data_IF_486831457478
#
_entry.id   IF_486831457478
#
_cell.length_a   1.000
_cell.length_b   1.000
_cell.length_c   1.000
_cell.angle_alpha   90.00
_cell.angle_beta   90.00
_cell.angle_gamma   90.00
#
_symmetry.space_group_name_H-M   'P 1'
#
loop_
_entity.id
_entity.type
_entity.pdbx_description
1 polymer ?
#
# COMPACT_ATOMS: atom_id res chain seq x y z
N UNK A 1 4.25 11.48 50.85
CA UNK A 1 3.73 12.79 50.64
C UNK A 1 3.70 13.18 49.19
N UNK A 2 2.42 13.74 48.83
CA UNK A 2 1.41 14.00 49.29
C UNK A 2 -0.18 14.03 49.03
N UNK A 3 -0.81 13.45 49.79
CA UNK A 3 -2.26 13.30 49.90
C UNK A 3 -3.31 14.60 49.48
N UNK A 4 -3.80 14.66 48.59
CA UNK A 4 -5.46 15.24 48.50
C UNK A 4 -6.11 15.68 47.25
N UNK A 5 -7.23 15.25 47.59
CA UNK A 5 -8.43 14.41 48.71
C UNK A 5 -10.29 14.22 47.63
N UNK A 6 -10.27 13.42 48.18
CA UNK A 6 -11.73 13.48 48.04
C UNK A 6 -12.88 14.34 48.03
N UNK A 7 -13.70 14.79 47.14
CA UNK A 7 -14.75 15.59 47.83
C UNK A 7 -15.89 16.26 46.35
N UNK A 8 -16.80 15.82 45.48
CA UNK A 8 -17.85 16.63 45.44
C UNK A 8 -19.13 15.43 44.91
N UNK A 9 -19.87 14.81 45.41
CA UNK A 9 -21.22 13.99 45.25
C UNK A 9 -22.19 15.20 45.60
N UNK A 10 -22.84 15.31 44.41
CA UNK A 10 -24.22 15.66 44.60
C UNK A 10 -25.56 16.23 43.33
N UNK A 11 -26.08 15.62 42.73
CA UNK A 11 -27.20 16.62 42.63
C UNK A 11 -27.70 16.36 40.43
N UNK A 12 -28.31 15.63 39.68
CA UNK A 12 -29.63 15.93 39.96
C UNK A 12 -30.28 14.75 39.35
N UNK A 13 -31.80 14.61 40.51
CA UNK A 13 -31.98 13.35 40.23
C UNK A 13 -33.45 13.95 39.53
N UNK A 14 -34.52 12.96 38.51
CA UNK A 14 -35.61 12.67 38.07
C UNK A 14 -36.77 13.62 38.32
N UNK A 15 -36.91 14.60 36.80
CA UNK A 15 -37.95 14.32 36.69
C UNK A 15 -39.00 13.66 36.26
N UNK A 16 -40.13 13.20 36.93
CA UNK A 16 -41.25 12.34 36.84
C UNK A 16 -42.16 13.16 36.04
N UNK A 17 -42.43 12.83 34.54
CA UNK A 17 -43.69 13.89 34.43
C UNK A 17 -45.08 12.78 34.43
N UNK A 18 -46.11 13.46 34.96
CA UNK A 18 -47.24 12.72 35.34
C UNK A 18 -48.38 13.53 33.93
N UNK A 19 -48.50 12.31 33.53
CA UNK A 19 -49.85 12.75 32.12
C UNK A 19 -51.05 12.15 32.58
N UNK A 20 -52.11 12.41 32.12
CA UNK A 20 -53.55 11.58 32.93
C UNK A 20 -54.01 10.73 32.29
N UNK A 21 -54.72 9.85 32.68
CA UNK A 21 -55.49 9.13 32.28
C UNK A 21 -56.69 9.33 31.97
N UNK A 22 -57.23 9.18 30.98
CA UNK A 22 -58.42 9.86 30.48
C UNK A 22 -59.31 8.39 29.41
N UNK A 23 -59.66 7.15 30.06
CA UNK A 23 -61.11 6.75 29.53
C UNK A 23 -61.60 6.81 28.32
N UNK A 24 -62.32 6.68 27.42
CA UNK A 24 -62.57 5.36 26.83
C UNK A 24 -62.38 5.49 25.27
N UNK A 25 -62.51 4.39 24.41
CA UNK A 25 -63.11 3.76 23.07
C UNK A 25 -62.52 3.21 22.43
N UNK A 26 -63.35 2.61 22.31
CA UNK A 26 -63.03 0.82 21.09
C UNK A 26 -63.24 1.08 19.95
N UNK A 27 -62.21 1.26 19.28
CA UNK A 27 -62.15 0.51 18.04
C UNK A 27 -61.20 -0.25 17.58
N UNK A 28 -61.27 -1.67 17.23
CA UNK A 28 -60.59 -2.64 16.34
C UNK A 28 -59.80 -2.34 15.33
N UNK A 29 -58.24 -2.64 15.99
CA UNK A 29 -57.47 -2.54 14.41
C UNK A 29 -56.15 -2.86 15.38
N UNK A 30 -55.99 -4.21 14.74
CA UNK A 30 -54.78 -5.18 15.50
C UNK A 30 -53.48 -4.73 14.51
N UNK A 31 -52.26 -4.38 15.00
CA UNK A 31 -51.04 -3.83 14.64
C UNK A 31 -50.33 -5.52 14.19
N UNK A 32 -49.65 -5.49 12.99
CA UNK A 32 -49.27 -6.61 12.50
C UNK A 32 -47.98 -6.83 13.15
N UNK A 33 -47.91 -8.40 13.28
CA UNK A 33 -46.67 -9.20 13.78
C UNK A 33 -45.30 -8.68 13.27
N UNK A 34 -43.87 -8.37 14.18
CA UNK A 34 -42.69 -8.46 13.91
C UNK A 34 -42.23 -9.65 13.28
N UNK A 35 -41.42 -9.66 12.17
CA UNK A 35 -40.61 -10.71 12.17
C UNK A 35 -39.88 -11.55 13.29
N UNK A 36 -40.18 -12.66 12.84
CA UNK A 36 -39.61 -13.63 14.15
C UNK A 36 -37.70 -13.40 13.84
N UNK A 37 -37.76 -13.23 15.17
CA UNK A 37 -36.42 -13.22 15.70
C UNK A 37 -35.80 -14.64 15.64
N UNK A 38 -35.14 -15.73 15.05
CA UNK A 38 -34.49 -16.76 15.11
C UNK A 38 -34.37 -17.29 16.55
N UNK A 39 -34.73 -18.25 17.04
CA UNK A 39 -34.53 -19.10 18.43
C UNK A 39 -33.28 -19.58 18.24
N UNK A 40 -32.12 -19.21 19.29
CA UNK A 40 -31.06 -19.54 19.45
C UNK A 40 -31.39 -21.36 19.57
N UNK A 41 -31.07 -22.07 19.03
CA UNK A 41 -31.08 -23.16 19.15
C UNK A 41 -29.68 -23.67 19.69
N UNK A 42 -29.94 -23.95 20.83
CA UNK A 42 -28.20 -24.82 21.27
C UNK A 42 -27.99 -26.09 20.69
N UNK A 43 -27.76 -26.14 19.65
CA UNK A 43 -27.71 -27.91 19.26
C UNK A 43 -26.19 -28.22 19.54
N UNK A 44 -25.77 -29.48 19.53
CA UNK A 44 -24.58 -29.85 19.75
C UNK A 44 -23.34 -29.53 18.85
N UNK A 45 -22.20 -29.25 19.49
CA UNK A 45 -21.19 -28.69 18.70
C UNK A 45 -20.62 -29.28 17.53
N UNK A 46 -20.86 -30.53 16.76
CA UNK A 46 -21.16 -31.10 15.62
C UNK A 46 -22.08 -30.60 14.98
N UNK A 47 -23.41 -30.43 15.43
CA UNK A 47 -24.48 -30.02 14.47
C UNK A 47 -24.39 -28.82 14.06
N UNK A 48 -23.96 -27.88 14.73
CA UNK A 48 -23.48 -26.40 14.47
C UNK A 48 -22.17 -26.05 13.26
N UNK A 49 -21.34 -26.62 13.98
CA UNK A 49 -20.48 -27.39 12.76
C UNK A 49 -20.86 -27.24 11.21
N UNK A 50 -21.38 -28.76 11.37
CA UNK A 50 -22.26 -29.18 9.93
C UNK A 50 -23.10 -28.02 9.73
N UNK A 51 -23.71 -27.39 10.20
CA UNK A 51 -24.74 -26.42 9.82
C UNK A 51 -23.70 -25.32 9.05
N UNK A 52 -22.91 -25.03 10.33
CA UNK A 52 -21.96 -23.54 9.26
C UNK A 52 -21.16 -24.42 8.07
N UNK A 53 -20.56 -25.42 7.56
CA UNK A 53 -19.76 -25.77 6.40
C UNK A 53 -20.96 -25.63 5.60
N UNK A 54 -21.81 -26.23 5.88
CA UNK A 54 -23.46 -26.37 4.78
C UNK A 54 -23.79 -24.47 4.27
N UNK A 55 -23.92 -23.88 5.05
CA UNK A 55 -24.43 -22.55 4.91
C UNK A 55 -22.99 -22.15 4.22
N UNK A 56 -21.54 -21.91 4.94
CA UNK A 56 -20.52 -21.56 4.33
C UNK A 56 -20.38 -21.63 2.68
N UNK A 57 -20.88 -23.27 2.35
CA UNK A 57 -20.66 -23.54 0.82
C UNK A 57 -21.50 -23.16 0.38
N UNK A 58 -22.87 -23.51 0.57
CA UNK A 58 -23.80 -22.78 -0.25
C UNK A 58 -23.70 -20.96 -0.40
N UNK A 59 -23.25 -20.74 0.60
CA UNK A 59 -22.72 -18.75 0.37
C UNK A 59 -21.74 -18.68 -0.88
N UNK A 60 -21.02 -19.25 -0.46
CA UNK A 60 -19.79 -19.05 -1.90
C UNK A 60 -19.89 -19.47 -3.13
N UNK A 61 -21.12 -20.84 -3.00
CA UNK A 61 -21.64 -21.57 -4.15
C UNK A 61 -22.33 -20.36 -5.56
N UNK A 62 -23.62 -19.94 -4.23
CA UNK A 62 -24.04 -19.04 -4.49
C UNK A 62 -23.43 -17.34 -4.90
N UNK A 63 -22.60 -17.04 -4.83
CA UNK A 63 -21.57 -16.09 -4.90
C UNK A 63 -20.96 -16.30 -6.35
N UNK A 64 -20.28 -17.68 -6.64
CA UNK A 64 -19.43 -18.40 -7.81
C UNK A 64 -20.87 -18.34 -8.92
N UNK A 65 -22.30 -18.66 -8.84
CA UNK A 65 -23.19 -18.30 -9.62
C UNK A 65 -23.32 -17.38 -9.67
N UNK A 66 -24.07 -16.15 -8.93
CA UNK A 66 -23.94 -14.97 -9.59
C UNK A 66 -22.81 -14.51 -10.04
N UNK A 67 -21.72 -14.72 -10.13
CA UNK A 67 -20.67 -14.27 -10.08
C UNK A 67 -21.01 -14.44 -11.78
N UNK A 68 -20.62 -15.59 -12.17
CA UNK A 68 -20.80 -16.05 -13.46
C UNK A 68 -21.79 -15.67 -14.49
N UNK A 69 -23.33 -15.43 -13.71
CA UNK A 69 -24.05 -14.53 -14.22
C UNK A 69 -23.62 -13.06 -14.24
N UNK A 70 -23.21 -12.81 -13.53
CA UNK A 70 -22.91 -11.54 -13.58
C UNK A 70 -21.67 -10.96 -15.26
N UNK A 71 -20.92 -12.00 -15.11
CA UNK A 71 -20.11 -12.25 -16.06
C UNK A 71 -20.85 -12.11 -17.64
N UNK A 72 -21.99 -12.99 -17.77
CA UNK A 72 -22.47 -12.90 -18.96
C UNK A 72 -23.27 -12.15 -19.02
N UNK A 73 -23.78 -11.50 -18.11
CA UNK A 73 -24.90 -9.90 -18.18
C UNK A 73 -24.14 -8.74 -18.70
N UNK A 74 -23.22 -8.66 -18.46
CA UNK A 74 -22.19 -7.53 -18.26
C UNK A 74 -20.57 -7.61 -19.11
N UNK A 75 -20.36 -8.53 -20.12
CA UNK A 75 -19.42 -8.73 -20.62
C UNK A 75 -18.17 -7.93 -20.59
N UNK A 76 -18.14 -6.79 -20.71
CA UNK A 76 -17.29 -5.38 -20.65
C UNK A 76 -16.75 -4.92 -19.39
N UNK A 77 -18.11 -5.28 -18.07
CA UNK A 77 -17.56 -4.86 -17.12
C UNK A 77 -16.46 -5.79 -16.47
N UNK A 78 -16.93 -7.31 -16.78
CA UNK A 78 -16.13 -8.31 -16.48
C UNK A 78 -14.99 -8.29 -16.77
N UNK A 79 -14.55 -7.70 -18.09
CA UNK A 79 -13.45 -8.00 -18.76
C UNK A 79 -12.51 -6.65 -18.18
N UNK A 80 -13.06 -5.54 -18.22
CA UNK A 80 -12.27 -4.16 -17.57
C UNK A 80 -11.61 -4.97 -16.09
N UNK A 81 -12.48 -5.71 -15.17
CA UNK A 81 -12.15 -6.22 -14.22
C UNK A 81 -11.12 -7.19 -14.43
N UNK A 82 -11.00 -8.67 -15.13
CA UNK A 82 -9.95 -9.49 -15.07
C UNK A 82 -9.00 -9.00 -15.96
N UNK A 83 -9.17 -7.93 -16.73
CA UNK A 83 -7.62 -7.70 -17.37
C UNK A 83 -6.79 -6.82 -15.87
N UNK A 84 -7.94 -6.09 -15.22
CA UNK A 84 -7.56 -5.11 -13.82
C UNK A 84 -6.93 -5.92 -12.91
N UNK A 85 -7.07 -7.33 -12.87
CA UNK A 85 -6.54 -8.59 -11.70
C UNK A 85 -5.20 -8.73 -12.53
N UNK A 86 -5.29 -9.08 -13.74
CA UNK A 86 -4.69 -9.87 -14.57
C UNK A 86 -3.30 -8.79 -14.39
N UNK A 87 -3.52 -7.75 -14.94
CA UNK A 87 -2.51 -6.14 -14.61
C UNK A 87 -1.82 -6.77 -13.32
N UNK A 88 -2.59 -6.60 -12.35
CA UNK A 88 -1.56 -6.45 -10.84
C UNK A 88 -1.24 -7.80 -10.84
N UNK A 89 -1.60 -8.87 -11.20
CA UNK A 89 -0.86 -10.17 -11.01
C UNK A 89 0.85 -9.99 -11.70
N UNK A 90 0.16 -9.64 -12.97
CA UNK A 90 1.59 -9.67 -13.88
C UNK A 90 2.69 -8.74 -13.55
N UNK A 91 2.17 -7.37 -12.70
CA UNK A 91 2.35 -6.74 -12.20
C UNK A 91 3.34 -6.78 -11.03
N UNK A 92 3.24 -7.58 -10.22
CA UNK A 92 3.12 -8.01 -8.54
C UNK A 92 4.43 -9.37 -9.16
N UNK A 93 4.57 -10.10 -10.52
CA UNK A 93 5.20 -11.36 -10.91
C UNK A 93 6.55 -10.68 -11.07
N UNK A 94 6.74 -9.66 -11.97
CA UNK A 94 7.51 -8.82 -12.87
C UNK A 94 8.09 -7.88 -11.90
N UNK A 95 7.82 -8.23 -10.44
CA UNK A 95 8.63 -6.78 -10.03
C UNK A 95 10.18 -6.47 -9.72
N UNK A 96 10.55 -5.64 -9.81
CA UNK A 96 11.84 -5.69 -10.10
C UNK A 96 12.68 -5.92 -8.28
N UNK A 97 13.68 -6.67 -8.46
CA UNK A 97 14.51 -6.59 -7.04
C UNK A 97 15.85 -5.48 -7.03
N UNK A 98 16.50 -5.56 -5.84
CA UNK A 98 17.68 -4.42 -5.33
C UNK A 98 18.50 -5.52 -6.45
N UNK A 99 18.91 -6.40 -6.73
CA UNK A 99 19.64 -7.31 -7.84
C UNK A 99 19.63 -6.59 -9.09
N UNK A 100 18.14 -6.44 -9.57
CA UNK A 100 18.53 -5.93 -10.86
C UNK A 100 18.13 -4.46 -10.81
N UNK A 101 18.40 -3.96 -10.10
CA UNK A 101 18.86 -2.72 -9.94
C UNK A 101 20.05 -2.12 -10.33
N UNK A 102 21.08 -3.20 -9.79
CA UNK A 102 22.70 -3.37 -9.61
C UNK A 102 22.84 -3.87 -11.02
N UNK A 103 22.76 -4.68 -11.34
CA UNK A 103 22.16 -5.33 -12.80
C UNK A 103 21.96 -3.77 -13.94
N UNK A 104 21.18 -3.20 -14.01
CA UNK A 104 20.96 -2.04 -14.88
C UNK A 104 21.71 -1.41 -14.77
N UNK A 105 22.10 -1.01 -13.24
CA UNK A 105 22.98 -0.07 -13.28
C UNK A 105 24.50 -0.40 -13.59
N UNK A 106 25.33 -1.84 -13.69
CA UNK A 106 26.20 -2.18 -14.44
C UNK A 106 26.11 -1.89 -15.54
N UNK A 107 24.95 -2.59 -16.18
CA UNK A 107 25.02 -2.21 -17.68
C UNK A 107 24.89 -0.80 -18.23
N UNK A 108 24.44 0.25 -17.79
CA UNK A 108 24.37 1.32 -18.01
C UNK A 108 25.60 1.93 -17.99
N UNK A 109 26.83 1.54 -17.38
CA UNK A 109 27.96 1.90 -16.87
C UNK A 109 28.90 1.31 -18.03
N UNK A 110 28.29 0.01 -18.92
CA UNK A 110 29.26 -0.16 -19.70
C UNK A 110 29.58 0.16 -20.60
N UNK A 111 27.62 0.56 -20.65
CA UNK A 111 27.19 1.43 -22.02
C UNK A 111 27.94 2.31 -22.03
N UNK A 112 28.29 3.58 -21.13
CA UNK A 112 28.45 4.61 -20.84
C UNK A 112 30.52 4.55 -21.23
N UNK A 113 30.68 3.61 -20.62
CA UNK A 113 32.21 3.26 -20.67
C UNK A 113 32.86 3.20 -22.29
N UNK A 114 31.89 2.88 -22.98
CA UNK A 114 32.45 3.09 -24.20
C UNK A 114 32.05 3.99 -25.39
N UNK A 115 31.87 5.39 -24.57
CA UNK A 115 31.54 6.44 -25.11
C UNK A 115 32.49 7.16 -24.98
N UNK A 116 33.44 8.07 -25.64
CA UNK A 116 34.63 9.12 -24.72
C UNK A 116 34.03 9.93 -24.16
N UNK A 117 35.02 10.26 -23.30
CA UNK A 117 34.61 11.40 -22.07
C UNK A 117 33.89 12.86 -22.63
N UNK A 118 34.43 13.45 -24.08
CA UNK A 118 33.85 14.12 -24.84
C UNK A 118 32.66 14.58 -25.23
N UNK A 119 32.30 13.33 -25.53
CA UNK A 119 30.68 13.34 -25.89
C UNK A 119 29.76 12.80 -24.80
N UNK A 120 30.43 12.27 -23.94
CA UNK A 120 29.56 11.97 -22.49
C UNK A 120 29.08 13.42 -21.76
N UNK A 121 27.17 12.68 -21.26
CA UNK A 121 26.48 13.69 -21.05
C UNK A 121 26.99 13.49 -19.08
N UNK A 122 27.45 14.56 -19.04
CA UNK A 122 27.88 14.82 -17.57
C UNK A 122 27.14 14.63 -16.50
N UNK A 123 25.49 15.11 -16.88
CA UNK A 123 24.62 14.38 -16.15
C UNK A 123 24.36 13.44 -15.56
N UNK A 124 24.42 12.63 -16.54
CA UNK A 124 24.46 11.23 -16.59
C UNK A 124 25.60 10.32 -16.11
N UNK A 125 26.74 10.97 -16.28
CA UNK A 125 27.92 10.64 -15.75
C UNK A 125 27.91 11.18 -14.12
N UNK A 126 27.47 11.68 -13.94
CA UNK A 126 27.76 11.96 -12.27
C UNK A 126 26.51 11.63 -11.50
N UNK A 127 25.69 11.19 -11.89
CA UNK A 127 24.34 10.50 -11.65
C UNK A 127 24.76 8.66 -11.74
N UNK A 128 25.31 7.86 -12.65
CA UNK A 128 26.11 6.92 -12.25
C UNK A 128 27.36 6.26 -11.27
N UNK A 129 28.30 7.80 -11.15
CA UNK A 129 28.95 8.09 -10.11
C UNK A 129 28.44 8.14 -8.94
N UNK A 130 27.54 8.90 -8.74
CA UNK A 130 26.53 8.96 -7.51
C UNK A 130 26.17 7.46 -6.71
N UNK A 131 25.48 6.45 -7.94
CA UNK A 131 25.21 5.72 -7.57
C UNK A 131 26.01 4.46 -7.43
N UNK A 132 27.01 4.70 -8.05
CA UNK A 132 28.32 3.92 -7.79
C UNK A 132 28.49 4.01 -6.63
N UNK A 133 29.08 5.14 -6.00
CA UNK A 133 29.68 5.40 -4.96
C UNK A 133 28.79 4.90 -3.68
N UNK A 134 27.48 4.97 -3.78
CA UNK A 134 26.10 4.78 -2.86
C UNK A 134 26.34 3.08 -2.68
N UNK A 135 26.08 2.27 -3.55
CA UNK A 135 26.75 1.20 -3.55
C UNK A 135 27.64 0.65 -2.65
N UNK A 136 28.90 1.17 -3.26
CA UNK A 136 30.24 0.94 -2.35
C UNK A 136 30.10 1.41 -0.75
N UNK A 137 29.39 2.49 -0.21
CA UNK A 137 29.27 3.05 0.48
C UNK A 137 27.84 1.85 1.03
N UNK A 138 27.27 0.88 0.89
CA UNK A 138 26.38 -0.02 1.14
C UNK A 138 24.92 1.19 1.97
N UNK A 139 24.92 2.15 1.08
CA UNK A 139 23.56 3.23 1.53
C UNK A 139 22.47 3.12 0.43
N UNK A 140 22.48 2.41 -0.33
CA UNK A 140 21.33 2.42 -1.56
C UNK A 140 20.34 1.19 -0.48
N UNK A 141 18.95 1.34 -0.17
CA UNK A 141 17.93 0.21 -0.07
C UNK A 141 16.47 0.54 -0.93
N UNK A 142 16.26 -0.57 -1.05
CA UNK A 142 15.00 -1.49 -2.05
C UNK A 142 14.08 -1.37 -1.10
N UNK A 143 12.68 -1.18 -1.55
CA UNK A 143 12.09 -1.39 -0.94
C UNK A 143 10.90 -2.11 -2.12
N UNK A 144 10.09 -3.62 -1.63
CA UNK A 144 9.24 -3.91 -2.38
C UNK A 144 7.98 -3.96 -2.12
N UNK A 145 7.02 -3.15 -3.05
CA UNK A 145 5.76 -2.81 -2.44
C UNK A 145 4.96 -3.68 -3.29
N UNK A 146 5.28 -5.13 -3.35
CA UNK A 146 4.29 -5.69 -4.38
C UNK A 146 4.37 -5.72 -5.50
N UNK A 147 3.91 -4.19 -6.19
CA UNK A 147 3.41 -4.09 -7.12
C UNK A 147 4.35 -3.31 -8.45
N UNK A 148 4.98 -2.42 -7.73
CA UNK A 148 6.50 -1.74 -7.79
C UNK A 148 7.65 -1.67 -6.90
N UNK A 149 8.78 -1.22 -6.67
CA UNK A 149 9.70 -1.08 -6.26
C UNK A 149 10.56 0.46 -6.17
N UNK A 150 10.89 1.28 -5.05
CA UNK A 150 11.34 1.70 -4.42
C UNK A 150 12.77 1.79 -3.87
N UNK A 151 13.62 2.71 -4.95
CA UNK A 151 15.28 3.12 -4.29
C UNK A 151 15.31 3.68 -3.92
N UNK A 152 16.18 3.88 -2.88
CA UNK A 152 16.20 5.46 -2.11
C UNK A 152 17.79 5.36 -1.56
N UNK A 153 18.43 6.40 -0.91
CA UNK A 153 19.67 6.91 -0.39
C UNK A 153 19.51 6.84 0.77
N UNK A 154 20.10 5.74 2.04
CA UNK A 154 20.22 6.52 3.37
C UNK A 154 21.47 6.61 3.28
N UNK A 155 21.56 7.34 4.72
CA UNK A 155 22.82 8.16 4.90
C UNK A 155 23.72 8.24 5.94
N UNK A 156 23.69 6.38 5.82
CA UNK A 156 24.54 5.93 6.58
C UNK A 156 24.42 4.45 6.65
N UNK A 157 25.63 3.66 6.29
CA UNK A 157 25.71 1.95 6.25
C UNK A 157 24.32 0.92 7.46
N UNK A 158 24.11 0.09 7.26
CA UNK A 158 23.07 -0.55 8.33
C UNK A 158 23.82 -0.69 9.51
N UNK A 159 24.84 -1.01 9.27
CA UNK A 159 25.89 -1.51 10.63
C UNK A 159 26.81 -0.32 10.97
N UNK A 160 26.49 0.71 10.68
CA UNK A 160 27.38 1.76 11.26
C UNK A 160 26.87 2.60 12.06
N UNK A 161 27.53 2.18 13.44
CA UNK A 161 27.60 2.36 14.83
C UNK A 161 27.21 3.73 15.20
N UNK A 162 27.90 4.68 14.43
CA UNK A 162 28.01 6.18 15.34
C UNK A 162 26.99 6.77 15.95
N UNK A 163 27.17 7.73 16.46
CA UNK A 163 26.16 8.22 17.17
C UNK A 163 25.25 9.04 16.23
N UNK A 164 25.47 9.74 14.97
CA UNK A 164 24.17 10.43 14.29
C UNK A 164 23.53 9.48 13.52
N UNK A 165 23.67 7.78 13.21
CA UNK A 165 22.91 7.37 12.56
C UNK A 165 21.95 5.95 13.81
N UNK A 166 22.22 6.44 15.20
CA UNK A 166 21.67 5.54 15.45
C UNK A 166 20.12 6.71 16.45
N UNK A 167 20.99 8.43 16.38
CA UNK A 167 20.01 9.44 17.24
C UNK A 167 18.86 9.72 16.31
N UNK A 168 17.54 9.05 16.87
CA UNK A 168 16.29 9.48 16.23
C UNK A 168 15.88 10.69 15.77
N UNK A 169 16.09 11.83 16.75
CA UNK A 169 16.11 12.95 16.02
C UNK A 169 16.96 13.29 14.63
N UNK A 170 18.13 12.56 14.33
CA UNK A 170 18.91 13.17 13.17
C UNK A 170 18.04 12.00 12.53
N UNK A 171 17.21 11.39 12.25
CA UNK A 171 17.00 10.67 11.02
C UNK A 171 16.05 11.57 10.02
N UNK A 172 15.96 11.23 8.77
CA UNK A 172 15.64 11.93 8.16
C UNK A 172 14.05 12.20 8.07
N UNK A 173 13.82 13.36 7.98
CA UNK A 173 12.05 13.07 8.36
C UNK A 173 11.43 12.65 7.48
N UNK A 174 9.56 12.47 7.23
CA UNK A 174 9.06 11.76 6.03
C UNK A 174 8.81 12.42 5.48
N UNK A 175 8.55 13.89 5.38
CA UNK A 175 8.73 14.99 4.25
C UNK A 175 9.43 14.82 3.46
N UNK A 176 10.90 14.78 4.30
CA UNK A 176 11.82 14.89 3.21
C UNK A 176 12.35 13.57 2.55
N UNK A 177 11.44 12.55 2.11
CA UNK A 177 12.05 11.36 2.09
C UNK A 177 11.65 11.51 0.50
N UNK A 178 10.95 11.72 -0.08
CA UNK A 178 10.52 11.73 -1.20
C UNK A 178 11.98 12.33 -2.17
N UNK A 179 12.70 13.24 -1.59
CA UNK A 179 13.91 13.98 -2.13
C UNK A 179 15.59 12.93 -2.59
N UNK A 180 15.22 11.86 -1.88
CA UNK A 180 16.20 10.93 -1.36
C UNK A 180 15.79 9.54 -2.33
N UNK A 181 14.76 9.42 -3.49
CA UNK A 181 14.35 8.27 -4.06
C UNK A 181 15.12 8.65 -5.29
N UNK A 182 15.91 7.79 -6.13
CA UNK A 182 16.75 7.29 -6.62
C UNK A 182 16.02 7.09 -8.27
N UNK A 183 15.35 5.76 -8.08
CA UNK A 183 14.27 5.39 -9.38
C UNK A 183 13.50 4.46 -8.50
N UNK A 184 12.75 3.96 -9.57
CA UNK A 184 11.36 3.53 -9.40
C UNK A 184 11.26 2.46 -10.27
N UNK A 185 11.14 1.69 -9.68
CA UNK A 185 10.84 -0.37 -10.86
C UNK A 185 9.88 -0.31 -10.87
N UNK A 186 9.14 -0.73 -12.25
CA UNK A 186 8.04 -1.51 -12.25
C UNK A 186 7.66 -1.96 -14.00
N UNK A 187 7.11 -3.27 -13.56
CA UNK A 187 6.95 -3.64 -15.13
C UNK A 187 8.35 -4.73 -15.47
N UNK A 188 9.07 -5.31 -14.57
CA UNK A 188 10.89 -5.69 -14.59
C UNK A 188 11.66 -4.35 -15.23
N UNK A 189 11.41 -3.53 -14.97
CA UNK A 189 12.21 -2.12 -15.57
C UNK A 189 12.39 -1.54 -14.44
N UNK A 190 13.97 -0.44 -14.74
CA UNK A 190 13.64 0.74 -14.07
C UNK A 190 13.48 1.63 -14.25
N UNK A 191 12.97 2.36 -14.10
CA UNK A 191 12.24 3.66 -15.15
C UNK A 191 13.28 4.87 -15.03
N UNK A 192 13.74 5.29 -14.02
CA UNK A 192 14.67 6.64 -13.95
C UNK A 192 15.90 6.43 -14.73
N UNK A 193 16.56 5.24 -14.38
CA UNK A 193 17.86 5.09 -15.42
C UNK A 193 17.90 4.58 -16.61
N UNK A 194 16.83 3.87 -17.08
CA UNK A 194 16.43 3.84 -18.41
C UNK A 194 16.25 5.25 -19.06
N UNK A 195 15.86 6.21 -18.31
CA UNK A 195 15.35 7.67 -18.58
C UNK A 195 16.62 8.57 -18.88
N UNK A 196 17.51 8.63 -17.68
CA UNK A 196 18.24 9.44 -18.00
C UNK A 196 19.20 8.68 -19.22
N UNK A 197 19.66 7.72 -19.11
CA UNK A 197 20.61 6.64 -20.12
C UNK A 197 20.10 6.92 -21.69
N UNK A 198 18.65 7.49 -21.64
CA UNK A 198 18.37 7.49 -23.17
C UNK A 198 19.43 8.24 -24.15
N UNK A 199 19.45 9.75 -23.73
CA UNK A 199 20.54 10.50 -23.90
C UNK A 199 22.08 10.80 -23.31
N UNK A 200 22.35 9.83 -23.16
CA UNK A 200 23.92 9.79 -22.64
C UNK A 200 24.71 10.13 -23.09
N UNK A 201 24.73 9.49 -24.79
CA UNK A 201 26.02 9.99 -25.30
C UNK A 201 26.31 11.39 -26.43
N UNK A 202 24.98 12.98 -25.95
CA UNK A 202 24.81 13.47 -26.58
C UNK A 202 25.64 14.31 -24.92
N UNK A 203 26.35 14.86 -25.51
CA UNK A 203 27.24 16.43 -24.45
C UNK A 203 25.91 17.54 -24.94
N UNK A 204 25.71 18.13 -23.89
CA UNK A 204 24.98 19.22 -24.12
C UNK A 204 26.37 20.59 -24.07
N UNK A 205 27.42 20.30 -23.42
CA UNK A 205 28.56 21.57 -23.31
C UNK A 205 28.74 22.02 -24.70
N UNK A 206 28.93 20.55 -26.09
CA UNK A 206 29.17 21.46 -27.29
C UNK A 206 28.40 21.90 -28.01
N UNK A 207 27.23 22.24 -27.83
CA UNK A 207 26.46 22.76 -27.90
C UNK A 207 25.75 24.11 -28.22
N UNK A 208 26.88 24.53 -26.88
CA UNK A 208 26.33 25.61 -25.88
C UNK A 208 27.11 26.91 -26.44
N UNK A 209 28.65 26.86 -27.09
CA UNK A 209 29.07 27.34 -27.59
C UNK A 209 29.27 28.08 -29.12
N UNK A 210 27.92 28.15 -29.36
CA UNK A 210 27.60 28.50 -31.07
C UNK A 210 26.44 29.56 -30.69
#
# INVERSE_FOLDING_TARGET
MFQLSRRVLARQQGRKVRFSSTTAETTSSSPPAAPPVPAVDKGTRLEQWKRFWTVLYSDYRDVAVDTITSMKTKPKKAAAYLTGIGCVLYAAETNPDARTYYEAMVRAADDAILVSEANLNPATDNRLCLIRQSYNEGTVRCLSLGLFSLIWLANYHQDCGIYPSQCKYLKPGIIGFHKRIIDVGFLGQWWNINWYMKDFDINPNEFSRH
#
